data_IF_755764290152
#
_entry.id   IF_755764290152
#
_cell.length_a   1.000
_cell.length_b   1.000
_cell.length_c   1.000
_cell.angle_alpha   90.00
_cell.angle_beta   90.00
_cell.angle_gamma   90.00
#
_symmetry.space_group_name_H-M   'P 1'
#
loop_
_entity.id
_entity.type
_entity.pdbx_description
1 polymer ?
#
# COMPACT_ATOMS: atom_id res chain seq x y z
N UNK A 1 -7.24 25.22 3.81
CA UNK A 1 -8.01 23.83 3.08
C UNK A 1 -7.37 23.15 2.06
N UNK A 2 -6.91 22.03 2.39
CA UNK A 2 -6.44 21.29 1.41
C UNK A 2 -7.34 20.25 0.93
N UNK A 3 -7.25 19.62 -0.50
CA UNK A 3 -7.74 18.66 -1.02
C UNK A 3 -6.25 17.76 -1.57
N UNK A 4 -6.77 16.47 -1.53
CA UNK A 4 -5.67 15.66 -1.95
C UNK A 4 -6.21 14.54 -2.77
N UNK A 5 -5.71 14.67 -4.21
CA UNK A 5 -5.73 13.54 -5.14
C UNK A 5 -5.06 12.40 -4.89
N UNK A 6 -5.54 11.20 -4.17
CA UNK A 6 -5.58 10.12 -4.03
C UNK A 6 -5.42 8.92 -5.26
N UNK A 7 -4.16 8.21 -5.35
CA UNK A 7 -4.45 6.97 -6.42
C UNK A 7 -4.12 6.06 -5.79
N UNK A 8 -4.60 4.55 -5.30
CA UNK A 8 -4.09 3.54 -4.78
C UNK A 8 -3.96 2.35 -5.18
N UNK A 9 -3.10 1.46 -5.41
CA UNK A 9 -2.92 -0.09 -5.65
C UNK A 9 -2.26 -0.97 -5.67
N UNK A 10 -1.76 -2.39 -5.97
CA UNK A 10 -0.85 -3.01 -6.09
C UNK A 10 -0.08 -3.03 -7.23
N UNK A 11 1.40 -2.99 -7.14
CA UNK A 11 1.98 -3.30 -7.96
C UNK A 11 2.13 -5.05 -7.74
N UNK A 12 3.26 -5.68 -8.83
CA UNK A 12 3.53 -6.70 -9.01
C UNK A 12 4.23 -7.33 -7.82
N UNK A 13 3.94 -8.64 -7.19
CA UNK A 13 4.67 -8.77 -6.19
C UNK A 13 6.51 -8.80 -6.60
N UNK A 14 7.07 -8.27 -5.16
CA UNK A 14 8.57 -8.68 -5.15
C UNK A 14 9.41 -10.14 -4.71
N UNK A 15 9.52 -10.59 -5.92
CA UNK A 15 10.10 -11.72 -5.45
C UNK A 15 11.51 -11.57 -5.05
N UNK A 16 11.90 -12.13 -3.91
CA UNK A 16 13.03 -12.23 -3.19
C UNK A 16 13.88 -13.08 -3.58
N UNK A 17 14.30 -13.19 -4.60
CA UNK A 17 16.05 -13.80 -5.42
C UNK A 17 17.41 -13.19 -4.88
N UNK A 18 17.83 -14.20 -4.44
CA UNK A 18 19.15 -14.03 -3.80
C UNK A 18 19.98 -14.28 -4.86
N UNK A 19 21.43 -13.47 -5.11
CA UNK A 19 22.38 -13.24 -5.98
C UNK A 19 22.72 -14.92 -6.38
N UNK A 20 23.12 -15.59 -5.49
CA UNK A 20 24.12 -16.77 -5.52
C UNK A 20 22.97 -18.24 -5.03
N UNK A 21 21.75 -17.63 -5.30
CA UNK A 21 20.63 -18.73 -4.89
C UNK A 21 20.57 -19.81 -5.62
N UNK A 22 21.08 -21.51 -5.02
CA UNK A 22 20.77 -22.80 -5.49
C UNK A 22 19.71 -22.61 -6.02
N UNK A 23 19.75 -23.81 -7.26
CA UNK A 23 18.52 -24.26 -8.38
C UNK A 23 17.20 -24.67 -7.44
N UNK A 24 17.10 -25.27 -6.13
CA UNK A 24 15.71 -25.10 -5.57
C UNK A 24 15.49 -24.08 -5.07
N UNK A 25 16.12 -23.01 -4.79
CA UNK A 25 15.49 -21.76 -4.06
C UNK A 25 14.41 -21.04 -5.43
N UNK A 26 14.70 -21.30 -6.17
CA UNK A 26 13.97 -20.85 -7.81
C UNK A 26 12.36 -21.36 -7.34
N UNK A 27 12.13 -22.58 -6.98
CA UNK A 27 10.85 -23.15 -6.66
C UNK A 27 9.97 -22.75 -5.23
N UNK A 28 10.97 -21.96 -4.61
CA UNK A 28 10.69 -21.48 -3.44
C UNK A 28 10.54 -20.15 -3.12
N UNK A 29 10.97 -19.08 -4.22
CA UNK A 29 10.78 -17.69 -3.92
C UNK A 29 9.75 -17.15 -3.08
N UNK A 30 10.58 -16.45 -1.90
CA UNK A 30 9.52 -15.82 -0.94
C UNK A 30 8.84 -14.44 -1.65
N UNK A 31 7.93 -13.97 -1.50
CA UNK A 31 7.31 -12.52 -2.31
C UNK A 31 7.00 -11.66 -1.31
N UNK A 32 7.11 -10.50 -1.26
CA UNK A 32 6.19 -9.39 -0.82
C UNK A 32 5.69 -8.87 -1.60
N UNK A 33 3.94 -8.34 -1.16
CA UNK A 33 3.44 -7.47 -1.87
C UNK A 33 3.88 -6.49 -1.25
N UNK A 34 3.62 -5.29 -2.59
CA UNK A 34 3.83 -3.88 -2.40
C UNK A 34 2.43 -3.42 -2.46
N UNK A 35 2.05 -2.55 -1.73
CA UNK A 35 0.62 -1.20 -2.05
C UNK A 35 1.45 -0.12 -2.13
N UNK A 36 1.12 0.34 -3.32
CA UNK A 36 1.04 1.74 -3.66
C UNK A 36 0.12 2.82 -3.67
N UNK A 37 0.50 3.96 -2.94
CA UNK A 37 -0.43 5.29 -3.24
C UNK A 37 0.35 6.24 -3.95
N UNK A 38 -0.50 7.09 -4.51
CA UNK A 38 0.44 8.47 -4.86
C UNK A 38 -0.52 9.46 -4.77
N UNK A 39 -0.53 10.85 -3.42
CA UNK A 39 -1.62 11.79 -3.26
C UNK A 39 -0.66 13.12 -3.98
N UNK A 40 -1.25 13.58 -4.60
CA UNK A 40 -1.09 15.12 -4.83
C UNK A 40 -1.80 15.72 -4.14
N UNK A 41 -1.03 17.06 -3.78
CA UNK A 41 -1.91 17.98 -3.47
C UNK A 41 -1.03 19.77 -3.54
N UNK A 42 -1.69 20.33 -4.49
CA UNK A 42 -1.19 21.15 -5.01
C UNK A 42 -0.06 21.20 -6.25
N UNK A 43 1.44 21.45 -6.05
CA UNK A 43 2.06 21.46 -6.12
C UNK A 43 3.27 20.43 -5.43
N UNK A 44 2.61 19.64 -4.43
CA UNK A 44 3.34 18.61 -3.88
C UNK A 44 2.92 17.12 -3.86
N UNK A 45 3.67 16.26 -3.73
CA UNK A 45 3.24 14.88 -3.83
C UNK A 45 4.10 13.94 -2.71
N UNK A 46 2.88 12.89 -2.37
CA UNK A 46 3.62 11.96 -1.58
C UNK A 46 2.97 10.65 -2.03
N UNK A 47 4.45 10.43 -2.82
CA UNK A 47 4.54 8.95 -2.84
C UNK A 47 4.39 8.15 -1.75
N UNK A 48 3.57 6.57 -1.78
CA UNK A 48 3.81 5.42 -0.72
C UNK A 48 3.93 4.12 -1.64
N UNK A 49 5.18 3.83 -0.35
CA UNK A 49 5.02 2.18 -0.50
C UNK A 49 5.13 1.40 0.36
N UNK A 50 3.68 0.30 0.44
CA UNK A 50 3.58 0.27 2.20
C UNK A 50 3.85 -1.80 1.59
N UNK A 51 4.90 -2.37 2.31
CA UNK A 51 5.55 -3.42 1.63
C UNK A 51 5.10 -4.51 2.84
N UNK A 52 4.75 -5.87 2.55
CA UNK A 52 4.18 -6.93 3.61
C UNK A 52 4.27 -7.96 3.29
N UNK A 53 4.71 -9.01 4.20
CA UNK A 53 4.92 -10.78 3.51
C UNK A 53 3.94 -11.01 3.38
N UNK A 54 2.38 -10.62 3.24
CA UNK A 54 1.42 -11.55 2.97
C UNK A 54 1.23 -10.94 1.67
N UNK A 55 0.84 -11.85 0.91
CA UNK A 55 0.51 -11.56 -0.99
C UNK A 55 -0.92 -11.92 -1.31
N UNK A 56 -1.90 -11.81 -0.48
CA UNK A 56 -3.07 -12.38 -0.48
C UNK A 56 -4.19 -11.22 -1.32
N UNK A 57 -3.60 -9.71 -0.81
CA UNK A 57 -3.90 -8.60 -1.73
C UNK A 57 -5.84 -8.46 -1.10
N UNK A 58 -5.78 -9.05 0.05
CA UNK A 58 -7.35 -9.36 0.48
C UNK A 58 -8.18 -7.73 0.65
N UNK A 59 -9.37 -7.83 0.90
CA UNK A 59 -9.89 -6.56 1.41
C UNK A 59 -9.25 -6.44 3.09
N UNK A 60 -8.69 -7.14 3.98
CA UNK A 60 -8.29 -7.08 5.19
C UNK A 60 -7.32 -5.72 4.95
N UNK A 61 -6.14 -6.33 3.66
CA UNK A 61 -4.80 -6.27 3.47
C UNK A 61 -4.83 -4.75 3.20
N UNK A 62 -6.05 -4.47 2.19
CA UNK A 62 -6.92 -3.23 1.59
C UNK A 62 -6.92 -2.23 2.84
N UNK A 63 -7.80 -2.65 3.06
CA UNK A 63 -8.32 -1.59 4.04
C UNK A 63 -6.90 -1.25 5.66
N UNK A 64 -5.69 -1.95 5.82
CA UNK A 64 -4.98 -1.75 7.12
C UNK A 64 -3.98 -0.67 5.95
N UNK A 65 -3.88 -0.74 4.84
CA UNK A 65 -2.87 0.04 4.15
C UNK A 65 -3.37 0.91 3.92
N UNK A 66 -4.89 0.97 3.42
CA UNK A 66 -5.41 2.73 3.05
C UNK A 66 -5.53 3.52 4.87
N UNK A 67 -6.14 2.86 5.40
CA UNK A 67 -6.17 3.14 7.15
C UNK A 67 -4.43 3.82 7.34
N UNK A 68 -3.62 2.94 6.85
CA UNK A 68 -2.28 3.86 7.50
C UNK A 68 -1.44 4.90 6.49
N UNK A 69 -1.94 4.78 5.26
CA UNK A 69 -1.74 5.76 4.24
C UNK A 69 -2.80 6.70 4.34
N UNK A 70 -4.20 7.08 5.15
CA UNK A 70 -4.73 8.62 5.18
C UNK A 70 -4.26 9.22 6.29
N UNK A 71 -4.10 8.10 7.51
CA UNK A 71 -3.47 8.35 8.75
C UNK A 71 -2.00 9.29 8.42
N UNK A 72 -1.27 8.76 7.61
CA UNK A 72 -0.31 9.76 7.71
C UNK A 72 -0.27 10.63 6.55
N UNK A 73 -0.98 10.44 6.09
CA UNK A 73 -1.61 12.24 5.18
C UNK A 73 -2.02 13.05 6.16
N UNK A 74 -2.51 12.77 6.85
CA UNK A 74 -3.15 13.70 7.70
C UNK A 74 -1.88 14.18 8.81
N UNK A 75 -1.03 13.36 8.94
CA UNK A 75 0.17 13.67 9.83
C UNK A 75 0.84 14.58 8.98
N UNK A 76 1.05 14.41 7.70
CA UNK A 76 1.80 15.59 6.90
C UNK A 76 0.88 16.65 6.42
N UNK A 77 -0.58 16.26 6.24
CA UNK A 77 -1.27 17.51 6.14
C UNK A 77 -2.19 18.10 6.95
N UNK A 78 -2.12 18.87 8.17
CA UNK A 78 -2.95 18.60 9.37
C UNK A 78 -4.19 19.51 8.90
N UNK A 79 -4.44 20.40 7.58
CA UNK A 79 -5.58 21.07 7.68
C UNK A 79 -6.16 20.28 5.80
N UNK A 80 -5.80 19.30 5.80
CA UNK A 80 -6.64 18.00 5.14
C UNK A 80 -8.09 17.86 5.56
N UNK A 81 -8.86 18.28 4.41
CA UNK A 81 -10.34 18.38 4.53
C UNK A 81 -10.56 17.09 3.22
N UNK A 82 -10.43 16.94 2.55
CA UNK A 82 -11.18 16.50 1.43
C UNK A 82 -10.13 15.01 0.50
N UNK A 83 -10.33 13.84 0.38
CA UNK A 83 -9.33 13.40 -0.33
C UNK A 83 -10.14 12.56 -1.50
N UNK A 84 -9.86 12.89 -3.10
CA UNK A 84 -10.88 12.34 -4.11
C UNK A 84 -10.10 11.03 -4.14
N UNK A 85 -10.10 9.38 -4.18
CA UNK A 85 -9.74 8.57 -4.54
C UNK A 85 -9.99 7.47 -5.98
N UNK A 86 -8.74 7.48 -6.11
CA UNK A 86 -8.84 6.29 -7.49
C UNK A 86 -8.02 5.21 -7.38
N UNK A 87 -9.00 4.29 -7.61
CA UNK A 87 -8.18 2.89 -7.75
C UNK A 87 -8.58 1.72 -9.10
N UNK A 88 -8.33 1.21 -9.16
CA UNK A 88 -8.63 -0.29 -10.11
C UNK A 88 -9.87 -1.07 -9.31
N UNK A 89 -10.42 -1.98 -10.42
CA UNK A 89 -12.04 -2.53 -10.10
C UNK A 89 -12.05 -4.05 -9.85
N UNK A 90 -11.07 -4.29 -9.21
CA UNK A 90 -11.00 -6.16 -8.56
C UNK A 90 -11.84 -5.75 -7.43
N UNK A 91 -13.29 -6.72 -7.37
CA UNK A 91 -13.97 -6.76 -6.70
C UNK A 91 -12.73 -7.42 -5.19
N UNK A 92 -12.14 -8.46 -5.40
CA UNK A 92 -11.23 -8.74 -4.46
C UNK A 92 -10.62 -8.15 -3.30
N UNK A 93 -10.22 -6.86 -4.12
CA UNK A 93 -9.69 -5.50 -3.36
C UNK A 93 -10.39 -4.50 -3.06
N UNK A 94 -11.10 -3.80 -4.20
CA UNK A 94 -11.66 -2.19 -4.02
C UNK A 94 -13.11 -2.36 -4.37
N UNK A 95 -13.25 -2.74 -5.03
CA UNK A 95 -14.26 -2.43 -5.69
C UNK A 95 -15.29 -3.59 -4.87
N UNK A 96 -15.77 -3.58 -3.60
CA UNK A 96 -16.17 -4.10 -2.36
C UNK A 96 -16.76 -3.52 -1.26
N UNK A 97 -17.91 -4.17 -0.55
CA UNK A 97 -18.83 -3.71 0.35
C UNK A 97 -17.47 -3.24 2.02
N UNK A 98 -16.64 -3.65 2.54
CA UNK A 98 -16.03 -3.15 3.24
C UNK A 98 -15.06 -2.40 3.19
N UNK A 99 -14.67 -1.98 1.58
CA UNK A 99 -13.97 -0.30 1.07
C UNK A 99 -15.00 0.43 1.23
N UNK A 100 -16.25 0.57 1.65
CA UNK A 100 -17.46 1.61 1.49
C UNK A 100 -17.51 1.64 2.96
N UNK A 101 -17.49 0.63 4.08
CA UNK A 101 -17.88 0.10 5.45
C UNK A 101 -16.26 1.32 5.98
N UNK A 102 -15.23 0.80 5.67
CA UNK A 102 -14.16 1.36 5.66
C UNK A 102 -13.96 2.90 5.58
N UNK A 103 -14.49 3.18 4.57
CA UNK A 103 -14.44 5.01 4.04
C UNK A 103 -14.90 5.32 4.67
N UNK A 104 -16.33 4.69 5.35
CA UNK A 104 -17.72 5.95 6.06
C UNK A 104 -16.54 5.75 7.63
N UNK A 105 -16.07 4.96 8.30
CA UNK A 105 -15.34 5.01 9.25
C UNK A 105 -14.30 5.80 9.65
N UNK A 106 -13.28 5.48 7.86
CA UNK A 106 -12.19 6.52 8.06
C UNK A 106 -12.62 8.36 8.22
N UNK A 107 -13.72 8.66 7.22
CA UNK A 107 -14.35 9.98 7.73
C UNK A 107 -14.78 10.72 8.64
N UNK A 108 -15.56 9.54 10.13
CA UNK A 108 -15.48 10.29 10.86
C UNK A 108 -14.60 10.53 11.63
N UNK A 109 -13.53 9.23 12.07
CA UNK A 109 -12.18 9.32 12.94
C UNK A 109 -11.35 10.38 12.46
N UNK A 110 -11.48 10.88 11.15
CA UNK A 110 -10.26 11.98 10.72
C UNK A 110 -10.79 13.46 9.84
N UNK A 111 -12.14 13.07 10.51
CA UNK A 111 -13.10 14.44 10.73
C UNK A 111 -12.67 15.08 8.66
N UNK A 112 -12.68 14.29 7.86
CA UNK A 112 -12.85 14.44 6.44
C UNK A 112 -13.48 14.21 5.42
N UNK A 113 -13.67 14.41 4.21
CA UNK A 113 -14.12 14.32 3.29
C UNK A 113 -13.86 13.16 2.30
N UNK A 114 -14.33 12.47 2.09
CA UNK A 114 -13.67 11.45 1.30
C UNK A 114 -14.94 10.89 -0.02
N UNK A 115 -14.16 10.84 -1.34
CA UNK A 115 -14.66 10.36 -2.56
C UNK A 115 -13.94 8.81 -3.33
N UNK A 116 -14.74 8.12 -3.89
CA UNK A 116 -14.19 7.03 -4.43
C UNK A 116 -14.29 7.00 -6.05
N UNK A 117 -13.43 7.11 -7.01
CA UNK A 117 -13.75 6.76 -8.17
C UNK A 117 -13.05 5.49 -8.79
N UNK A 118 -12.95 4.54 -9.67
CA UNK A 118 -12.87 3.48 -9.93
C UNK A 118 -12.36 3.93 -11.69
N UNK A 119 -10.68 3.75 -12.23
CA UNK A 119 -10.78 3.32 -13.58
C UNK A 119 -11.53 1.76 -14.22
N UNK A 120 -11.31 2.44 -15.74
CA UNK A 120 -11.57 1.00 -16.06
C UNK A 120 -10.92 0.03 -15.48
N UNK A 121 -11.30 -1.66 -15.75
CA UNK A 121 -10.41 -2.72 -14.96
C UNK A 121 -9.56 -2.71 -16.43
N UNK A 122 -8.39 -3.17 -15.54
CA UNK A 122 -7.00 -3.68 -16.19
C UNK A 122 -6.66 -2.58 -17.16
N UNK A 123 -6.76 -1.57 -16.68
CA UNK A 123 -6.28 -0.26 -17.14
C UNK A 123 -5.43 0.68 -16.53
N UNK A 124 -5.06 0.09 -15.41
CA UNK A 124 -4.05 0.83 -14.52
C UNK A 124 -2.44 0.53 -14.52
N UNK A 125 -1.82 1.23 -15.76
CA UNK A 125 0.01 1.66 -16.17
C UNK A 125 -0.03 2.73 -15.49
N UNK A 126 0.59 3.25 -14.30
CA UNK A 126 0.56 4.48 -14.06
C UNK A 126 1.70 4.68 -12.98
N UNK A 127 1.69 5.65 -12.41
CA UNK A 127 2.53 5.76 -11.19
C UNK A 127 2.68 5.20 -10.00
N UNK A 128 1.11 4.25 -10.00
CA UNK A 128 1.60 3.57 -8.85
C UNK A 128 2.99 2.43 -9.22
N UNK A 129 2.53 2.16 -10.36
CA UNK A 129 3.75 0.85 -11.01
C UNK A 129 5.11 1.20 -11.08
N UNK A 130 5.35 2.87 -11.58
CA UNK A 130 6.46 3.67 -11.47
C UNK A 130 7.12 3.48 -10.14
N UNK A 131 6.69 4.26 -8.90
CA UNK A 131 7.11 4.06 -7.75
C UNK A 131 7.38 2.52 -7.01
N UNK A 132 6.67 1.47 -7.42
CA UNK A 132 7.13 -0.08 -6.98
C UNK A 132 7.96 -0.57 -8.02
N UNK A 133 8.00 -0.05 -9.17
CA UNK A 133 9.24 -0.78 -9.69
C UNK A 133 10.80 0.30 -9.86
N UNK A 134 10.60 1.04 -8.85
CA UNK A 134 11.50 1.72 -8.63
C UNK A 134 12.33 1.44 -7.10
N UNK A 135 11.00 1.14 -6.34
CA UNK A 135 11.69 0.65 -4.96
C UNK A 135 12.06 -0.65 -5.10
N UNK A 136 11.53 -1.63 -6.10
CA UNK A 136 11.87 -3.16 -6.26
C UNK A 136 13.24 -3.04 -7.14
N UNK A 137 13.50 -1.94 -7.25
CA UNK A 137 15.11 -1.91 -8.59
C UNK A 137 16.00 -1.25 -7.46
N UNK A 138 15.67 -0.66 -6.77
CA UNK A 138 16.60 0.18 -5.77
C UNK A 138 17.10 -1.12 -4.86
N UNK A 139 16.00 -1.91 -4.40
CA UNK A 139 16.45 -2.94 -3.04
C UNK A 139 16.97 -4.12 -3.80
N UNK A 140 16.63 -4.39 -5.01
CA UNK A 140 16.93 -5.58 -5.74
C UNK A 140 18.49 -5.33 -6.26
N UNK A 141 18.79 -3.82 -6.65
CA UNK A 141 19.96 -3.97 -6.72
C UNK A 141 21.18 -4.15 -5.54
N UNK A 142 20.92 -3.74 -4.22
CA UNK A 142 21.29 -3.93 -3.25
C UNK A 142 21.67 -6.15 -3.03
N UNK A 143 20.34 -6.43 -2.83
CA UNK A 143 20.83 -7.61 -3.31
C UNK A 143 22.04 -8.50 -4.13
N UNK A 144 21.61 -7.69 -5.06
CA UNK A 144 22.96 -8.37 -5.90
C UNK A 144 24.22 -7.70 -5.91
N UNK A 145 24.35 -6.72 -4.59
CA UNK A 145 25.79 -6.60 -3.74
C UNK A 145 25.56 -7.41 -2.76
N UNK A 146 25.30 -8.62 -2.40
CA UNK A 146 25.12 -9.86 -1.75
C UNK A 146 24.44 -9.22 -0.24
N UNK A 147 23.51 -8.18 -0.31
CA UNK A 147 22.96 -7.79 1.09
C UNK A 147 21.68 -8.47 1.50
N UNK A 148 21.56 -9.03 2.42
CA UNK A 148 20.53 -9.99 2.44
C UNK A 148 19.21 -9.29 2.37
N UNK A 149 18.12 -9.61 2.82
CA UNK A 149 16.58 -9.53 2.11
C UNK A 149 15.89 -10.66 2.51
N UNK A 150 14.78 -10.78 4.25
CA UNK A 150 14.55 -12.06 3.87
C UNK A 150 12.80 -11.98 4.25
N UNK A 151 12.36 -10.43 4.68
CA UNK A 151 11.25 -9.90 4.52
C UNK A 151 11.08 -8.68 4.18
N UNK A 152 9.67 -8.55 4.74
CA UNK A 152 9.04 -6.78 3.75
C UNK A 152 10.01 -5.81 5.07
N UNK A 153 10.37 -5.95 6.17
CA UNK A 153 11.17 -5.17 7.64
C UNK A 153 12.66 -5.14 6.75
N UNK A 154 13.31 -6.14 6.47
CA UNK A 154 14.34 -5.80 5.38
C UNK A 154 14.45 -5.07 3.97
N UNK A 155 13.76 -5.39 3.60
CA UNK A 155 13.08 -4.75 2.36
C UNK A 155 13.24 -3.14 2.49
N UNK A 156 12.03 -2.65 3.74
CA UNK A 156 11.70 -1.45 3.62
C UNK A 156 13.09 -0.74 4.36
N UNK A 157 13.42 -1.06 4.99
CA UNK A 157 15.16 -0.71 5.42
C UNK A 157 16.06 -0.66 4.88
N UNK A 158 16.14 -1.33 3.31
CA UNK A 158 17.37 -1.09 2.38
C UNK A 158 16.87 -0.08 1.59
N UNK A 159 15.27 -0.45 1.44
CA UNK A 159 14.78 1.05 0.30
C UNK A 159 15.10 2.71 0.98
N UNK A 160 14.51 2.68 2.15
CA UNK A 160 15.02 3.88 3.27
C UNK A 160 16.31 3.89 3.01
N UNK A 161 17.41 3.56 2.56
CA UNK A 161 18.95 3.73 2.69
C UNK A 161 18.90 4.43 1.41
N UNK A 162 18.05 4.16 0.51
CA UNK A 162 18.00 4.67 -0.94
C UNK A 162 17.20 5.60 -1.17
N UNK A 163 16.06 6.21 -0.59
CA UNK A 163 14.95 7.10 -0.52
C UNK A 163 14.89 7.91 0.30
N UNK A 164 15.00 8.76 0.49
CA UNK A 164 13.77 9.64 1.32
C UNK A 164 12.42 10.33 0.36
N UNK A 165 12.42 10.37 -0.32
CA UNK A 165 11.50 10.74 -0.99
C UNK A 165 9.94 10.30 -0.77
N UNK A 166 10.05 8.52 -0.91
CA UNK A 166 8.71 7.78 -0.87
C UNK A 166 8.75 7.53 0.96
N UNK A 167 7.79 7.56 1.02
CA UNK A 167 7.04 7.30 2.38
C UNK A 167 7.20 5.74 2.34
N UNK A 168 7.89 5.17 3.01
CA UNK A 168 8.33 3.42 3.16
C UNK A 168 7.66 3.13 4.02
N UNK A 169 7.00 2.18 4.63
CA UNK A 169 6.59 1.51 5.39
C UNK A 169 5.94 -0.32 5.55
N UNK A 170 6.58 -0.84 6.63
CA UNK A 170 5.94 -2.43 6.39
C UNK A 170 4.65 -2.60 7.28
N UNK A 171 3.52 -3.01 6.39
CA UNK A 171 2.89 -3.88 7.01
C UNK A 171 2.69 -4.53 7.96
N UNK A 172 2.72 -5.11 8.68
CA UNK A 172 3.24 -6.20 9.86
C UNK A 172 1.73 -7.17 9.88
N UNK A 173 1.74 -8.82 9.43
CA UNK A 173 1.18 -9.77 9.81
C UNK A 173 -0.58 -9.58 11.01
N UNK A 174 0.60 -8.70 11.72
CA UNK A 174 -0.26 -8.71 13.25
C UNK A 174 -1.52 -7.61 13.06
N UNK A 175 -0.77 -5.91 12.21
CA UNK A 175 -1.57 -4.85 11.82
C UNK A 175 -2.70 -5.65 11.09
N UNK A 176 -2.89 -6.67 10.44
CA UNK A 176 -3.29 -7.16 9.15
C UNK A 176 -4.40 -8.06 10.07
N UNK A 177 -4.15 -9.13 11.19
CA UNK A 177 -4.96 -9.58 11.90
C UNK A 177 -5.93 -8.51 12.94
N UNK A 178 -5.26 -7.70 13.55
CA UNK A 178 -6.21 -6.36 13.98
C UNK A 178 -7.12 -5.68 13.14
N UNK A 179 -6.76 -5.32 11.99
CA UNK A 179 -7.00 -4.89 11.20
C UNK A 179 -8.60 -5.66 10.43
N UNK A 180 -8.40 -6.82 10.71
CA UNK A 180 -9.66 -7.58 9.74
C UNK A 180 -10.59 -7.37 11.11
N UNK A 181 -9.89 -8.22 12.27
CA UNK A 181 -11.24 -7.95 12.92
C UNK A 181 -11.79 -6.55 13.64
N UNK A 182 -11.31 -5.81 13.65
CA UNK A 182 -11.66 -3.77 13.46
C UNK A 182 -12.78 -4.13 12.41
N UNK A 183 -12.41 -4.21 11.09
CA UNK A 183 -13.07 -4.58 9.79
C UNK A 183 -14.68 -5.10 10.37
N UNK A 184 -14.55 -6.36 10.18
CA UNK A 184 -15.41 -7.37 10.67
C UNK A 184 -16.62 -6.92 12.07
N UNK A 185 -15.91 -6.18 13.03
CA UNK A 185 -16.85 -5.81 13.65
C UNK A 185 -17.95 -4.57 13.68
N UNK A 186 -16.88 -3.26 12.41
CA UNK A 186 -17.70 -2.44 11.94
C UNK A 186 -18.59 -2.66 10.76
N UNK A 187 -18.96 -4.36 10.42
CA UNK A 187 -19.37 -4.63 9.17
C UNK A 187 -20.87 -4.97 10.13
N UNK A 188 -20.38 -5.86 11.06
CA UNK A 188 -21.57 -6.46 11.56
C UNK A 188 -22.36 -5.30 13.05
N UNK A 189 -21.94 -4.49 12.59
CA UNK A 189 -22.38 -3.36 13.62
C UNK A 189 -23.32 -2.35 12.94
N UNK A 190 -23.05 -3.00 12.18
CA UNK A 190 -23.99 -2.24 10.76
C UNK A 190 -25.13 -2.61 10.11
N UNK A 191 -25.54 -3.84 10.69
CA UNK A 191 -26.97 -4.72 10.43
C UNK A 191 -28.17 -4.31 11.45
#
# INVERSE_FOLDING_TARGET
MKKVLLQVGYTENFEIDQQDAIQSAYWNTKMLSIFTAHAWCGANNYPFALVCDNVTHDKYCVAVCLNNTITKLKQYLLDLEEIVSFSDGPASQFKQRYLLQNMTQMMVEHTLKLSWNFFATSYEKGVLDAIGGMVKRMVWQEIMTKKQCRSATDFVCIAKTKTNTIILDEISQTEIDVGKLRLEQLFMATK
#
